data_IF_296868576907
#
_entry.id   IF_296868576907
#
_cell.length_a   1.000
_cell.length_b   1.000
_cell.length_c   1.000
_cell.angle_alpha   90.00
_cell.angle_beta   90.00
_cell.angle_gamma   90.00
#
_symmetry.space_group_name_H-M   'P 1'
#
loop_
_entity.id
_entity.type
_entity.pdbx_description
1 polymer ?
#
# COMPACT_ATOMS: atom_id res chain seq x y z
N UNK A 1 -36.12 -13.21 -9.23
CA UNK A 1 -34.95 -11.71 -9.11
C UNK A 1 -33.78 -12.36 -9.61
N UNK A 2 -33.03 -11.52 -10.65
CA UNK A 2 -31.78 -12.11 -11.00
C UNK A 2 -30.72 -11.75 -9.89
N UNK A 3 -29.92 -12.43 -9.78
CA UNK A 3 -28.78 -11.65 -8.56
C UNK A 3 -27.76 -10.78 -9.24
N UNK A 4 -27.81 -9.94 -8.96
CA UNK A 4 -27.05 -8.71 -9.38
C UNK A 4 -25.62 -8.89 -9.38
N UNK A 5 -25.00 -9.54 -10.27
CA UNK A 5 -23.39 -10.00 -10.47
C UNK A 5 -22.50 -8.96 -9.41
N UNK A 6 -21.50 -9.69 -8.60
CA UNK A 6 -20.56 -9.37 -8.04
C UNK A 6 -19.42 -8.70 -8.84
N UNK A 7 -19.42 -9.05 -9.76
CA UNK A 7 -18.28 -8.58 -10.52
C UNK A 7 -17.61 -7.55 -10.09
N UNK A 8 -16.22 -7.19 -10.63
CA UNK A 8 -15.67 -6.56 -10.11
C UNK A 8 -15.67 -5.65 -11.85
N UNK A 9 -15.41 -4.02 -11.08
CA UNK A 9 -15.48 -3.03 -11.88
C UNK A 9 -14.02 -2.48 -12.26
N UNK A 10 -13.66 -2.76 -11.02
CA UNK A 10 -11.84 -2.40 -11.51
C UNK A 10 -11.31 -2.98 -10.54
N UNK A 11 -10.35 -3.75 -10.77
CA UNK A 11 -8.61 -4.47 -9.34
C UNK A 11 -7.92 -3.79 -9.73
N UNK A 12 -7.16 -4.28 -8.73
CA UNK A 12 -5.66 -4.21 -8.43
C UNK A 12 -5.09 -5.55 -8.51
N UNK A 13 -3.86 -5.57 -9.14
CA UNK A 13 -2.43 -7.27 -8.69
C UNK A 13 -1.68 -6.55 -7.93
N UNK A 14 -1.35 -7.28 -7.03
CA UNK A 14 -0.07 -7.09 -6.25
C UNK A 14 0.32 -8.50 -6.06
N UNK A 15 1.35 -9.15 -7.39
CA UNK A 15 2.48 -10.39 -7.34
C UNK A 15 3.92 -10.00 -7.26
N UNK A 16 4.85 -11.07 -6.26
CA UNK A 16 6.21 -11.08 -6.84
C UNK A 16 6.30 -11.92 -7.65
N UNK A 17 7.35 -11.42 -8.77
CA UNK A 17 7.98 -11.71 -10.36
C UNK A 17 8.74 -13.38 -9.79
N UNK A 18 8.21 -14.18 -9.06
CA UNK A 18 9.02 -15.49 -8.97
C UNK A 18 8.23 -16.44 -9.79
N UNK A 19 8.76 -17.34 -10.57
CA UNK A 19 7.87 -18.27 -11.41
C UNK A 19 7.04 -19.07 -10.93
N UNK A 20 7.48 -19.75 -9.58
CA UNK A 20 6.78 -20.48 -8.50
C UNK A 20 5.18 -20.02 -8.20
N UNK A 21 4.80 -18.66 -8.37
CA UNK A 21 4.26 -17.88 -8.15
C UNK A 21 2.66 -17.33 -9.16
N UNK A 22 2.95 -18.04 -10.30
CA UNK A 22 2.46 -17.93 -11.33
C UNK A 22 1.73 -18.94 -12.19
N UNK A 23 0.75 -19.33 -12.27
CA UNK A 23 0.61 -21.10 -12.66
C UNK A 23 0.62 -20.74 -14.41
N UNK A 24 0.68 -19.87 -14.94
CA UNK A 24 1.30 -19.71 -16.25
C UNK A 24 2.84 -19.87 -16.91
N UNK A 25 3.93 -19.33 -15.42
CA UNK A 25 5.36 -19.42 -16.18
C UNK A 25 6.06 -20.90 -15.76
N UNK A 26 5.05 -21.84 -15.47
CA UNK A 26 5.28 -23.11 -15.65
C UNK A 26 6.18 -23.53 -17.15
N UNK A 27 5.66 -22.59 -18.33
CA UNK A 27 6.27 -22.76 -19.35
C UNK A 27 7.19 -21.96 -19.36
N UNK A 28 8.41 -22.53 -19.56
CA UNK A 28 9.91 -21.51 -19.50
C UNK A 28 9.32 -20.46 -20.85
N UNK A 29 9.12 -20.92 -21.49
CA UNK A 29 8.74 -19.34 -22.84
C UNK A 29 8.27 -18.42 -22.24
N UNK A 30 6.80 -18.22 -21.39
CA UNK A 30 6.19 -17.43 -20.82
C UNK A 30 6.71 -16.93 -19.52
N UNK A 31 7.19 -18.19 -19.12
CA UNK A 31 8.50 -17.08 -17.57
C UNK A 31 9.38 -16.02 -18.04
N UNK A 32 9.73 -16.29 -18.96
CA UNK A 32 10.71 -14.93 -19.17
C UNK A 32 10.04 -13.44 -19.22
N UNK A 33 8.78 -13.52 -19.08
CA UNK A 33 7.72 -12.54 -19.66
C UNK A 33 8.19 -11.52 -17.76
N UNK A 34 8.29 -12.70 -16.78
CA UNK A 34 8.68 -11.91 -15.75
C UNK A 34 10.06 -11.32 -15.35
N UNK A 35 10.93 -11.53 -16.09
CA UNK A 35 11.90 -10.89 -16.12
C UNK A 35 12.15 -9.82 -17.21
N UNK A 36 10.96 -9.29 -17.65
CA UNK A 36 10.55 -7.86 -18.83
C UNK A 36 10.05 -7.00 -17.57
N UNK A 37 10.01 -5.49 -18.66
CA UNK A 37 9.88 -4.10 -18.08
C UNK A 37 7.95 -4.57 -17.80
N UNK A 38 8.05 -3.19 -17.25
CA UNK A 38 6.46 -3.71 -16.44
C UNK A 38 5.66 -3.17 -17.89
N UNK A 39 5.68 -2.76 -18.85
CA UNK A 39 5.17 -2.72 -20.25
C UNK A 39 5.02 -3.95 -20.95
N UNK A 40 5.43 -4.90 -21.05
CA UNK A 40 5.94 -5.72 -21.88
C UNK A 40 5.03 -6.90 -20.90
N UNK A 41 5.48 -7.00 -18.95
CA UNK A 41 4.50 -7.57 -18.62
C UNK A 41 2.86 -7.57 -18.26
N UNK A 42 2.79 -6.25 -18.23
CA UNK A 42 1.44 -5.44 -17.71
C UNK A 42 0.37 -6.21 -19.28
N UNK A 43 1.57 -6.15 -20.23
CA UNK A 43 0.57 -5.93 -21.88
C UNK A 43 0.24 -7.74 -22.23
N UNK A 44 1.51 -8.28 -21.50
CA UNK A 44 0.97 -9.67 -21.48
C UNK A 44 -0.02 -10.22 -20.77
N UNK A 45 -0.38 -9.77 -19.12
CA UNK A 45 -1.61 -9.51 -18.26
C UNK A 45 -2.67 -9.50 -19.31
N UNK A 46 -2.77 -8.06 -19.66
CA UNK A 46 -3.66 -7.85 -20.35
C UNK A 46 -4.48 -8.25 -21.68
N UNK A 47 -3.60 -9.23 -22.07
CA UNK A 47 -4.30 -9.80 -23.32
C UNK A 47 -4.43 -11.34 -22.46
N UNK A 48 -4.14 -11.91 -21.40
CA UNK A 48 -4.63 -13.05 -20.79
C UNK A 48 -6.27 -12.60 -20.39
N UNK A 49 -6.50 -11.37 -19.97
CA UNK A 49 -7.57 -11.35 -19.13
C UNK A 49 -8.64 -10.76 -20.72
N UNK A 50 -8.19 -10.56 -21.66
CA UNK A 50 -8.81 -9.85 -22.84
C UNK A 50 -9.09 -11.40 -24.22
N UNK A 51 -7.84 -12.52 -23.65
CA UNK A 51 -8.67 -14.08 -24.33
C UNK A 51 -9.74 -14.58 -23.48
N UNK A 52 -10.76 -14.11 -22.40
CA UNK A 52 -11.08 -14.63 -21.57
C UNK A 52 -12.80 -13.59 -21.82
N UNK A 53 -12.61 -12.91 -22.59
CA UNK A 53 -13.73 -11.71 -22.51
C UNK A 53 -13.79 -10.40 -21.47
N UNK A 54 -12.73 -10.24 -20.42
CA UNK A 54 -12.94 -9.44 -19.97
C UNK A 54 -12.14 -8.15 -20.05
N UNK A 55 -12.55 -7.41 -21.43
CA UNK A 55 -11.99 -6.12 -22.12
C UNK A 55 -11.54 -5.39 -20.98
N UNK A 56 -10.04 -5.07 -21.24
CA UNK A 56 -9.66 -3.96 -20.19
C UNK A 56 -10.00 -2.37 -20.69
N UNK A 57 -10.39 -1.19 -20.12
CA UNK A 57 -10.82 -0.05 -20.32
C UNK A 57 -9.76 0.67 -20.18
N UNK A 58 -8.49 0.25 -18.83
CA UNK A 58 -7.77 1.42 -18.64
C UNK A 58 -7.04 0.44 -18.08
N UNK A 59 -5.59 0.26 -18.19
CA UNK A 59 -4.70 -0.46 -17.42
C UNK A 59 -3.43 0.08 -17.67
N UNK A 60 -3.11 0.19 -15.75
CA UNK A 60 -2.07 0.50 -15.59
C UNK A 60 -0.44 -0.43 -14.92
N UNK A 61 0.78 -0.37 -15.11
CA UNK A 61 1.54 -1.32 -14.35
C UNK A 61 2.66 -0.69 -13.71
N UNK A 62 3.46 -1.15 -12.23
CA UNK A 62 4.50 -0.62 -12.42
C UNK A 62 5.24 -1.80 -11.88
N UNK A 63 6.71 -2.21 -11.98
CA UNK A 63 7.44 -2.95 -11.08
C UNK A 63 8.34 -2.03 -9.63
N UNK A 64 7.73 -2.72 -8.92
CA UNK A 64 8.38 -2.08 -7.27
C UNK A 64 9.70 -2.84 -7.16
N UNK A 65 11.03 -2.50 -7.09
CA UNK A 65 11.96 -3.09 -7.11
C UNK A 65 12.93 -2.37 -5.73
N UNK A 66 12.16 -1.42 -5.09
CA UNK A 66 12.79 -0.56 -4.03
C UNK A 66 11.93 -0.71 -3.25
N UNK A 67 10.94 -1.42 -2.75
CA UNK A 67 10.54 -1.07 -1.61
C UNK A 67 11.15 -1.76 -0.34
N UNK A 68 10.84 -2.02 0.95
CA UNK A 68 11.16 -1.90 1.97
C UNK A 68 10.14 -2.57 2.80
N UNK A 69 10.63 -3.66 3.76
CA UNK A 69 9.69 -4.30 5.10
C UNK A 69 10.40 -4.57 5.97
N UNK A 70 9.57 -4.35 7.03
CA UNK A 70 9.90 -4.68 8.36
C UNK A 70 10.14 -6.08 8.64
N UNK A 71 11.39 -6.56 8.97
CA UNK A 71 11.66 -8.28 8.90
C UNK A 71 12.12 -8.80 10.64
N UNK A 72 10.92 -8.93 11.16
CA UNK A 72 11.52 -9.55 12.58
C UNK A 72 13.14 -10.64 12.28
N UNK A 73 13.73 -9.71 13.40
CA UNK A 73 15.22 -10.71 13.31
C UNK A 73 15.66 -11.27 14.88
N UNK A 74 15.33 -12.23 15.17
CA UNK A 74 15.42 -13.33 16.35
C UNK A 74 16.34 -13.05 16.93
N UNK A 75 17.60 -12.75 16.32
CA UNK A 75 18.90 -12.59 17.16
C UNK A 75 18.89 -11.03 17.79
N UNK A 76 18.42 -10.02 16.97
CA UNK A 76 18.55 -8.79 17.63
C UNK A 76 17.19 -8.67 18.28
N UNK A 77 15.73 -9.45 18.53
CA UNK A 77 15.00 -9.24 18.96
C UNK A 77 14.34 -7.92 18.43
N UNK A 78 14.69 -7.45 17.44
CA UNK A 78 13.87 -6.07 17.01
C UNK A 78 13.68 -6.56 15.50
N UNK A 79 12.90 -5.58 14.71
CA UNK A 79 12.39 -5.02 13.19
C UNK A 79 13.62 -4.80 12.95
N UNK A 80 14.24 -5.82 11.79
CA UNK A 80 15.36 -4.86 10.74
C UNK A 80 14.78 -4.51 9.53
N UNK A 81 14.92 -3.48 8.81
CA UNK A 81 14.18 -3.12 8.01
C UNK A 81 15.08 -3.61 6.38
N UNK A 82 14.49 -4.19 5.50
CA UNK A 82 14.82 -4.91 4.54
C UNK A 82 14.18 -5.07 3.21
N UNK A 83 14.95 -4.93 1.99
CA UNK A 83 14.64 -5.08 0.95
C UNK A 83 13.51 -5.70 0.67
N UNK A 84 12.46 -5.71 0.02
CA UNK A 84 10.95 -6.91 -0.48
C UNK A 84 11.36 -6.93 -1.96
N UNK A 85 10.98 -8.28 -2.16
CA UNK A 85 10.97 -9.00 -3.15
C UNK A 85 10.38 -7.80 -4.64
N UNK A 86 11.13 -8.12 -5.70
CA UNK A 86 10.37 -7.41 -6.97
C UNK A 86 8.56 -8.11 -7.31
N UNK A 87 8.39 -7.00 -7.12
CA UNK A 87 6.59 -7.38 -7.37
C UNK A 87 6.21 -6.51 -8.12
N UNK A 88 4.82 -6.94 -9.32
CA UNK A 88 4.33 -5.63 -10.10
C UNK A 88 3.04 -5.27 -8.90
N UNK A 89 3.11 -4.37 -9.38
CA UNK A 89 1.34 -3.30 -9.13
C UNK A 89 0.66 -3.04 -10.22
N UNK A 90 -0.22 -3.91 -10.74
CA UNK A 90 -1.32 -3.82 -11.76
C UNK A 90 -2.69 -3.10 -11.45
N UNK A 91 -3.44 -2.21 -12.37
CA UNK A 91 -4.87 -1.48 -11.98
C UNK A 91 -5.20 -1.95 -13.42
N UNK A 92 -6.43 -2.32 -13.24
CA UNK A 92 -7.47 -2.84 -14.87
C UNK A 92 -8.66 -2.53 -14.13
N UNK A 93 -9.20 -1.55 -14.92
CA UNK A 93 -10.38 -0.99 -15.18
C UNK A 93 -11.32 -1.77 -16.50
N UNK A 94 -11.88 -2.35 -16.48
CA UNK A 94 -13.16 -3.22 -16.95
C UNK A 94 -14.03 -2.46 -17.84
N UNK A 95 -14.29 -2.61 -19.11
CA UNK A 95 -14.94 -1.93 -20.07
C UNK A 95 -16.49 -2.31 -19.89
N UNK A 96 -17.40 -1.73 -20.05
CA UNK A 96 -19.39 -1.88 -19.59
C UNK A 96 -19.66 -1.76 -18.10
N UNK A 97 -18.64 -1.19 -17.23
CA UNK A 97 -18.66 -0.89 -15.76
C UNK A 97 -18.51 -2.35 -15.26
N UNK A 98 -18.20 -3.87 -15.30
CA UNK A 98 -18.00 -4.86 -15.02
C UNK A 98 -17.55 -5.68 -15.92
N UNK A 99 -16.14 -6.54 -15.16
CA UNK A 99 -16.03 -7.76 -16.02
C UNK A 99 -16.99 -8.80 -16.61
N UNK A 100 -16.93 -9.88 -17.28
CA UNK A 100 -17.31 -10.60 -17.68
C UNK A 100 -17.38 -11.66 -16.33
N UNK A 101 -16.36 -12.18 -15.46
CA UNK A 101 -15.60 -12.29 -14.84
C UNK A 101 -16.18 -12.09 -13.00
N UNK A 102 -15.78 -13.14 -11.71
CA UNK A 102 -16.01 -13.12 -11.05
C UNK A 102 -14.33 -12.73 -10.01
N UNK A 103 -14.29 -12.87 -9.23
CA UNK A 103 -12.71 -12.24 -8.77
C UNK A 103 -11.69 -13.26 -8.71
N UNK A 104 -12.06 -14.45 -8.60
CA UNK A 104 -11.55 -15.64 -8.14
C UNK A 104 -11.56 -16.02 -9.77
N UNK A 105 -12.02 -16.03 -10.83
CA UNK A 105 -11.70 -16.21 -12.32
C UNK A 105 -10.84 -15.35 -12.93
N UNK A 106 -10.82 -14.03 -12.72
CA UNK A 106 -9.84 -13.17 -12.56
C UNK A 106 -8.02 -13.46 -12.45
N UNK A 107 -8.40 -13.54 -11.07
CA UNK A 107 -7.54 -14.22 -10.47
C UNK A 107 -6.64 -15.56 -11.17
N UNK A 108 -7.49 -16.24 -11.64
CA UNK A 108 -6.92 -17.70 -12.26
C UNK A 108 -6.81 -17.59 -13.95
N UNK A 109 -7.38 -16.26 -14.53
CA UNK A 109 -7.20 -15.84 -15.72
C UNK A 109 -5.58 -15.03 -15.67
N UNK A 110 -5.32 -14.09 -14.60
CA UNK A 110 -3.96 -13.89 -14.33
C UNK A 110 -3.07 -14.70 -13.93
N UNK A 111 -3.10 -15.95 -13.47
CA UNK A 111 -2.19 -17.01 -13.37
C UNK A 111 -2.40 -16.71 -11.74
N UNK A 112 -2.84 -15.98 -10.76
CA UNK A 112 -1.92 -15.85 -9.44
C UNK A 112 -3.13 -16.59 -8.82
N UNK A 113 -2.96 -16.66 -7.28
CA UNK A 113 -4.10 -16.98 -6.13
C UNK A 113 -4.76 -15.57 -6.08
N UNK A 114 -6.00 -15.94 -5.46
CA UNK A 114 -7.27 -14.80 -5.46
C UNK A 114 -6.93 -13.85 -4.25
N UNK A 115 -5.67 -13.68 -3.57
CA UNK A 115 -5.67 -12.55 -2.67
C UNK A 115 -4.60 -12.09 -2.84
N UNK A 116 -3.86 -12.19 -4.20
CA UNK A 116 -3.06 -11.01 -4.75
C UNK A 116 -4.04 -10.41 -5.52
N UNK A 117 -5.26 -10.27 -5.93
CA UNK A 117 -6.13 -9.48 -6.59
C UNK A 117 -7.21 -8.94 -6.03
N UNK A 118 -7.18 -7.62 -5.29
CA UNK A 118 -8.02 -6.96 -4.62
C UNK A 118 -9.26 -6.11 -5.67
N UNK A 119 -10.23 -6.04 -5.19
CA UNK A 119 -11.04 -5.43 -5.38
C UNK A 119 -11.28 -4.43 -4.38
N UNK A 120 -10.98 -2.89 -4.73
CA UNK A 120 -11.18 -2.13 -3.83
C UNK A 120 -12.55 -1.62 -3.70
N UNK A 121 -12.82 -1.52 -2.40
CA UNK A 121 -14.28 -0.87 -1.48
C UNK A 121 -14.55 0.35 -2.47
N UNK A 122 -16.27 0.15 -3.05
CA UNK A 122 -16.86 0.71 -4.26
C UNK A 122 -16.56 2.20 -3.51
N UNK A 123 -16.21 3.18 -4.01
CA UNK A 123 -16.23 4.71 -3.81
C UNK A 123 -15.49 5.50 -4.79
N UNK A 124 -15.99 6.73 -5.04
CA UNK A 124 -15.99 7.88 -5.58
C UNK A 124 -14.34 7.72 -6.37
N UNK A 125 -13.32 7.64 -5.59
CA UNK A 125 -12.17 7.91 -5.69
C UNK A 125 -11.25 6.46 -5.73
N UNK A 126 -11.87 5.58 -5.93
CA UNK A 126 -11.76 4.19 -5.86
C UNK A 126 -10.16 3.77 -6.32
N UNK A 127 -10.55 4.01 -8.24
CA UNK A 127 -9.34 4.33 -9.09
C UNK A 127 -8.30 4.98 -8.98
N UNK A 128 -9.06 6.45 -8.68
CA UNK A 128 -7.68 7.55 -8.55
C UNK A 128 -6.90 6.70 -7.20
N UNK A 129 -7.10 6.34 -6.31
CA UNK A 129 -6.48 5.70 -4.91
C UNK A 129 -5.45 4.96 -5.52
N UNK A 130 -5.86 3.72 -6.00
CA UNK A 130 -4.83 2.84 -6.95
C UNK A 130 -4.28 3.09 -7.95
N UNK A 131 -4.49 4.30 -8.88
CA UNK A 131 -3.74 5.00 -9.33
C UNK A 131 -2.32 5.79 -8.69
N UNK A 132 -2.52 6.45 -8.12
CA UNK A 132 -1.56 7.15 -6.40
C UNK A 132 -1.34 6.24 -6.16
N UNK A 133 -1.38 4.85 -5.67
CA UNK A 133 -0.71 4.17 -5.10
C UNK A 133 0.34 3.14 -5.67
N UNK A 134 0.07 3.31 -7.19
CA UNK A 134 1.34 2.75 -8.02
C UNK A 134 2.90 3.46 -7.95
N UNK A 135 2.52 5.00 -7.20
CA UNK A 135 3.89 5.49 -6.96
C UNK A 135 3.65 5.93 -6.11
N UNK A 136 3.37 5.10 -4.82
CA UNK A 136 3.10 5.97 -3.08
C UNK A 136 2.59 7.50 -3.18
N UNK A 137 2.22 8.08 -3.86
CA UNK A 137 1.85 9.67 -3.90
C UNK A 137 1.44 9.81 -2.78
N UNK A 138 0.71 9.31 -1.77
CA UNK A 138 0.03 9.28 -0.41
C UNK A 138 0.62 8.94 0.48
N UNK A 139 1.56 7.84 0.69
CA UNK A 139 2.70 7.06 1.60
C UNK A 139 3.94 7.82 1.32
N UNK A 140 3.89 8.70 2.24
CA UNK A 140 5.40 9.42 1.97
C UNK A 140 6.71 8.57 3.02
N UNK A 141 6.36 7.89 4.03
CA UNK A 141 6.99 6.72 4.47
C UNK A 141 7.33 5.46 3.43
N UNK A 142 6.50 5.22 2.50
CA UNK A 142 7.31 4.12 1.31
C UNK A 142 8.12 5.23 -0.02
N UNK A 143 8.98 4.46 -0.40
CA UNK A 143 10.29 4.57 -1.70
C UNK A 143 8.68 5.45 -2.27
N UNK A 144 9.37 6.50 -3.16
CA UNK A 144 8.42 7.26 -4.15
C UNK A 144 8.79 6.99 -5.28
N UNK A 145 8.13 6.02 -6.04
CA UNK A 145 8.16 5.93 -7.58
C UNK A 145 8.51 6.69 -8.63
N UNK A 146 8.95 7.42 -9.62
CA UNK A 146 8.34 8.40 -10.79
C UNK A 146 7.73 7.76 -11.55
N UNK A 147 6.35 9.03 -11.89
CA UNK A 147 5.50 8.74 -12.56
C UNK A 147 5.63 8.14 -14.19
N UNK A 148 6.91 8.37 -14.76
CA UNK A 148 7.57 7.54 -15.80
C UNK A 148 7.97 6.26 -15.63
N UNK A 149 7.93 5.59 -14.93
CA UNK A 149 8.26 4.33 -14.21
C UNK A 149 6.71 3.57 -14.02
N UNK A 150 5.77 4.14 -14.30
CA UNK A 150 4.42 3.28 -14.47
C UNK A 150 3.92 3.20 -16.28
N UNK A 151 4.23 2.00 -16.28
CA UNK A 151 3.25 1.68 -17.64
C UNK A 151 1.93 2.18 -17.98
N UNK A 152 1.70 2.46 -19.03
CA UNK A 152 -0.01 2.83 -19.43
C UNK A 152 -0.18 1.63 -20.17
N UNK A 153 -1.01 0.76 -19.80
CA UNK A 153 -1.52 -0.06 -21.21
C UNK A 153 -2.67 -0.35 -21.71
N UNK A 154 -3.86 0.46 -21.33
CA UNK A 154 -5.00 0.87 -21.90
C UNK A 154 -5.28 2.42 -21.26
N UNK A 155 -5.80 2.92 -22.28
CA UNK A 155 -7.06 4.30 -21.93
C UNK A 155 -6.04 5.39 -21.90
N UNK A 156 -6.33 6.18 -21.25
CA UNK A 156 -5.40 7.31 -20.52
C UNK A 156 -4.01 7.35 -20.32
N UNK A 157 -3.12 7.88 -21.23
CA UNK A 157 -1.76 8.26 -20.48
C UNK A 157 -1.42 8.34 -19.15
N UNK A 158 -0.62 7.55 -18.46
CA UNK A 158 -0.60 8.06 -17.18
C UNK A 158 0.17 9.48 -16.34
N UNK A 159 0.88 9.64 -17.28
CA UNK A 159 1.96 10.91 -17.19
C UNK A 159 0.30 12.18 -17.09
N UNK A 160 -0.18 11.93 -18.19
CA UNK A 160 -1.10 12.93 -18.31
C UNK A 160 -2.58 12.93 -17.10
N UNK A 161 -2.53 11.89 -16.46
CA UNK A 161 -3.23 12.26 -15.23
C UNK A 161 -2.83 12.18 -13.89
N UNK A 162 -1.16 11.86 -13.82
CA UNK A 162 -0.10 12.68 -12.93
C UNK A 162 -0.25 13.64 -13.39
N UNK A 163 -0.41 14.47 -14.23
CA UNK A 163 -0.46 16.05 -13.63
C UNK A 163 -1.57 16.90 -13.70
N UNK A 164 -2.58 15.86 -13.76
CA UNK A 164 -3.74 16.52 -13.51
C UNK A 164 -4.08 16.58 -12.16
N UNK A 165 -3.41 15.54 -11.33
CA UNK A 165 -4.12 14.62 -9.97
C UNK A 165 -3.24 15.24 -8.93
N UNK A 166 -1.74 14.89 -9.16
CA UNK A 166 -0.78 15.29 -8.15
C UNK A 166 -0.94 15.97 -7.20
N UNK A 167 -1.42 17.66 -7.15
CA UNK A 167 -1.31 18.20 -5.97
C UNK A 167 -3.01 17.90 -5.30
N UNK A 168 -3.82 16.56 -5.97
CA UNK A 168 -4.91 16.15 -5.23
C UNK A 168 -4.44 15.07 -4.58
N UNK A 169 -3.54 14.63 -4.84
CA UNK A 169 -2.37 13.29 -4.18
C UNK A 169 -1.84 13.66 -3.43
N UNK A 170 -1.08 14.86 -3.68
CA UNK A 170 -0.22 15.85 -2.00
C UNK A 170 -1.10 16.12 -0.98
N UNK A 171 -2.33 16.72 -1.35
CA UNK A 171 -3.25 16.86 -0.20
C UNK A 171 -3.78 15.91 0.20
N UNK A 172 -3.85 14.48 -0.58
CA UNK A 172 -3.83 13.29 0.58
C UNK A 172 -2.78 12.46 1.16
N UNK A 173 -1.75 13.09 0.81
CA UNK A 173 -1.12 12.58 1.46
C UNK A 173 -0.56 13.13 3.08
N UNK A 174 -0.82 14.21 2.92
CA UNK A 174 -0.96 15.52 3.98
C UNK A 174 -1.86 14.34 4.85
N UNK A 175 -3.37 14.05 4.53
CA UNK A 175 -4.25 13.80 5.41
C UNK A 175 -3.85 12.85 6.00
N UNK A 176 -3.23 11.52 5.42
CA UNK A 176 -2.26 10.29 5.78
C UNK A 176 -1.65 10.22 6.96
N UNK A 177 -0.69 11.52 6.77
CA UNK A 177 0.35 12.32 7.71
C UNK A 177 -0.04 12.69 8.86
N UNK A 178 -1.22 13.42 8.77
CA UNK A 178 -2.15 13.38 10.42
C UNK A 178 -2.63 12.64 10.87
N UNK A 179 -3.30 11.17 10.11
CA UNK A 179 -3.41 10.51 10.69
C UNK A 179 -2.67 9.65 11.07
N UNK A 180 -1.26 9.13 10.28
CA UNK A 180 -0.40 8.36 11.53
C UNK A 180 0.36 9.05 12.47
N UNK A 181 0.10 10.70 12.41
CA UNK A 181 0.71 11.54 13.57
C UNK A 181 -0.17 10.93 14.69
N UNK A 182 -1.75 11.34 14.54
CA UNK A 182 -2.69 10.70 15.70
C UNK A 182 -2.32 9.57 15.96
N UNK A 183 -2.44 8.47 15.33
CA UNK A 183 -1.17 6.84 15.81
C UNK A 183 -0.46 6.91 16.26
N UNK A 184 0.77 7.92 16.02
CA UNK A 184 1.91 8.34 16.71
C UNK A 184 1.70 9.02 18.18
N UNK A 185 0.89 9.88 18.28
CA UNK A 185 0.26 10.17 19.62
C UNK A 185 -0.06 9.22 20.66
N UNK A 186 -1.06 8.40 20.21
CA UNK A 186 -1.48 7.01 21.08
C UNK A 186 -0.75 6.57 21.51
N UNK A 187 0.62 6.11 20.29
CA UNK A 187 1.63 5.39 20.71
C UNK A 187 2.90 6.09 21.56
N UNK A 188 2.82 7.20 22.17
CA UNK A 188 3.84 7.97 22.65
C UNK A 188 3.09 7.77 23.87
N UNK A 189 1.95 8.54 24.14
CA UNK A 189 1.16 8.35 25.18
C UNK A 189 1.09 7.02 25.46
N UNK A 190 1.14 5.66 25.29
CA UNK A 190 1.29 4.64 26.16
C UNK A 190 2.49 4.25 26.42
N UNK A 191 4.03 4.60 25.42
CA UNK A 191 5.26 4.68 25.86
C UNK A 191 5.20 5.40 27.40
N UNK A 192 5.02 6.56 27.81
CA UNK A 192 4.59 7.56 28.77
C UNK A 192 4.05 6.89 30.24
N UNK A 193 2.84 6.37 29.79
CA UNK A 193 1.68 5.76 31.24
C UNK A 193 2.40 4.17 31.23
N UNK A 194 3.40 3.34 30.50
CA UNK A 194 4.41 2.69 30.57
C UNK A 194 5.95 2.84 31.71
N UNK A 195 6.01 4.07 31.38
CA UNK A 195 6.99 4.84 31.68
C UNK A 195 8.45 4.09 31.14
N UNK A 196 8.26 3.97 29.80
CA UNK A 196 9.01 3.62 28.75
C UNK A 196 10.11 4.36 28.27
N UNK A 197 9.43 5.53 28.34
CA UNK A 197 10.37 7.09 28.06
C UNK A 197 9.83 8.26 28.87
N UNK A 198 10.90 9.03 29.13
CA UNK A 198 10.97 9.98 30.19
C UNK A 198 10.96 11.78 29.01
N UNK A 199 10.25 12.70 29.93
CA UNK A 199 10.15 13.69 29.56
C UNK A 199 11.08 14.37 28.95
N UNK A 200 12.49 14.25 29.34
CA UNK A 200 13.80 14.53 29.00
C UNK A 200 13.60 14.16 27.57
N UNK A 201 13.97 12.22 27.21
CA UNK A 201 13.79 11.71 26.28
C UNK A 201 13.00 12.51 25.33
N UNK A 202 12.07 12.73 25.46
CA UNK A 202 10.86 12.83 24.60
C UNK A 202 11.12 14.73 24.13
N UNK A 203 11.64 15.69 25.01
CA UNK A 203 12.76 16.94 24.70
C UNK A 203 13.49 16.44 23.89
N UNK A 204 14.53 15.72 23.85
CA UNK A 204 15.81 15.62 23.10
C UNK A 204 15.65 14.93 21.90
N UNK A 205 14.70 14.33 21.69
CA UNK A 205 14.31 13.38 20.25
C UNK A 205 13.26 14.18 19.71
N UNK A 206 13.84 14.61 18.30
CA UNK A 206 13.03 15.35 17.33
C UNK A 206 11.96 15.01 16.66
N UNK A 207 11.64 13.87 16.89
CA UNK A 207 10.85 13.53 16.37
C UNK A 207 9.34 13.08 17.24
N UNK A 208 9.72 12.49 18.52
CA UNK A 208 9.28 12.27 19.55
C UNK A 208 8.56 13.63 20.04
N UNK A 209 9.74 14.93 20.44
CA UNK A 209 9.29 16.00 20.29
C UNK A 209 8.33 16.82 19.71
N UNK A 210 8.29 16.32 18.25
CA UNK A 210 7.33 16.64 17.43
C UNK A 210 5.72 16.55 17.72
N UNK A 211 5.73 14.84 17.83
CA UNK A 211 4.76 14.50 18.61
C UNK A 211 4.03 14.95 19.64
N UNK A 212 4.88 14.98 20.66
CA UNK A 212 4.42 15.84 21.81
C UNK A 212 4.06 17.51 21.84
N UNK A 213 4.47 18.26 21.09
CA UNK A 213 4.37 19.33 20.69
C UNK A 213 3.14 19.58 20.26
N UNK A 214 2.35 18.81 19.36
CA UNK A 214 1.13 18.72 18.62
C UNK A 214 0.03 18.30 19.29
N UNK A 215 0.41 17.42 20.55
CA UNK A 215 -0.57 16.68 21.38
C UNK A 215 -0.11 17.03 22.93
N UNK A 216 0.28 18.48 22.89
CA UNK A 216 0.94 18.77 24.73
C UNK A 216 0.46 18.31 25.85
N UNK A 217 -0.88 18.91 25.46
CA UNK A 217 -2.21 18.20 26.61
C UNK A 217 -2.42 17.24 27.31
N UNK A 218 -2.25 16.27 26.03
CA UNK A 218 -2.60 14.83 26.14
C UNK A 218 -1.26 14.24 26.84
N UNK A 219 0.03 14.71 25.94
CA UNK A 219 1.36 13.99 26.79
C UNK A 219 1.33 14.65 28.14
N UNK A 220 1.09 15.53 28.62
CA UNK A 220 1.54 16.52 29.90
C UNK A 220 0.41 15.44 30.79
N UNK A 221 -0.88 15.23 30.33
CA UNK A 221 -1.64 14.61 31.70
C UNK A 221 -1.06 13.22 31.30
N UNK A 222 -0.55 12.63 30.64
CA UNK A 222 0.02 11.21 30.39
C UNK A 222 1.32 11.03 31.38
N UNK A 223 1.88 12.13 31.42
CA UNK A 223 3.18 12.11 31.96
C UNK A 223 3.12 12.38 33.93
N UNK A 224 1.82 12.81 33.75
CA UNK A 224 1.30 13.52 35.32
C UNK A 224 0.85 12.04 36.06
N UNK A 225 -0.26 11.06 35.24
CA UNK A 225 -0.54 10.22 35.17
C UNK A 225 0.67 8.91 35.90
N UNK A 226 1.42 9.07 35.05
CA UNK A 226 3.06 8.23 35.26
C UNK A 226 3.15 8.23 36.77
N UNK A 227 3.30 10.11 37.16
CA UNK A 227 3.74 10.40 38.34
C UNK A 227 3.46 10.06 39.46
N UNK A 228 1.85 9.92 39.14
CA UNK A 228 0.89 9.88 40.01
C UNK A 228 0.87 8.50 40.69
N UNK A 229 1.31 7.27 39.63
CA UNK A 229 0.70 6.28 39.52
C UNK A 229 2.09 5.16 40.52
N UNK A 230 3.29 6.11 39.76
CA UNK A 230 4.90 5.29 40.90
C UNK A 230 4.42 6.05 42.31
N UNK A 231 4.29 7.49 42.16
CA UNK A 231 4.14 7.79 43.89
C UNK A 231 3.56 6.93 44.73
N UNK A 232 2.36 6.47 44.48
CA UNK A 232 1.32 5.29 45.05
C UNK A 232 1.70 4.08 45.11
N UNK A 233 2.84 3.45 44.25
CA UNK A 233 3.58 2.44 44.53
C UNK A 233 4.66 2.28 45.45
N UNK A 234 4.97 3.54 45.00
CA UNK A 234 6.64 3.50 46.14
C UNK A 234 5.75 4.02 47.90
N UNK A 235 4.88 4.37 48.10
CA UNK A 235 4.05 4.89 49.08
C UNK A 235 3.74 3.49 49.87
N UNK A 236 2.91 1.74 48.72
CA UNK A 236 2.54 1.09 49.49
C UNK A 236 3.66 0.09 49.74
N UNK A 237 4.85 0.28 49.39
CA UNK A 237 5.83 -0.57 49.79
C UNK A 237 6.77 -0.02 51.40
#
# INVERSE_FOLDING_TARGET
MSRKSNNPTLIGLTQQLKPDLWTWASDPQDATVLDSDALSLGTYLVNRLEQFDCKVESGYAIIHDKDEQDRWNAVTRRYDRVPKERHIHAVFRFANRKSSASLEQLAGFLGVEPQYVEKPKAGRYAFDNMLAYLIHAKYRDKYQYQAEEVATLRGKDYMDIYAERRDVWAKGAATIKTKNANESADYLRDLILEGAVSKEQVMLTDDLFTVYSRHKTMMDEAFNAYGQRRAYRAAAK
#
